data_IF_880466559378
#
_entry.id   IF_880466559378
#
_cell.length_a   1.000
_cell.length_b   1.000
_cell.length_c   1.000
_cell.angle_alpha   90.00
_cell.angle_beta   90.00
_cell.angle_gamma   90.00
#
_symmetry.space_group_name_H-M   'P 1'
#
loop_
_entity.id
_entity.type
_entity.pdbx_description
1 polymer ?
#
# COMPACT_ATOMS: atom_id res chain seq x y z
N UNK A 1 -3.28 -11.51 -5.95
CA UNK A 1 -1.89 -11.62 -5.37
C UNK A 1 -1.91 -10.36 -4.20
N UNK A 2 -0.91 -9.92 -3.82
CA UNK A 2 -0.80 -8.89 -2.86
C UNK A 2 -0.64 -7.35 -3.86
N UNK A 3 -0.80 -7.27 -4.41
CA UNK A 3 -1.80 -6.19 -5.57
C UNK A 3 -2.77 -6.21 -6.08
N UNK A 4 -3.71 -7.49 -6.06
CA UNK A 4 -4.85 -7.58 -6.19
C UNK A 4 -5.77 -7.57 -4.95
N UNK A 5 -5.57 -8.80 -4.21
CA UNK A 5 -6.40 -8.92 -2.76
C UNK A 5 -5.82 -7.80 -1.97
N UNK A 6 -6.80 -7.48 -0.94
CA UNK A 6 -6.48 -7.35 0.24
C UNK A 6 -6.08 -8.00 1.60
N UNK A 7 -5.24 -8.16 1.57
CA UNK A 7 -4.48 -9.58 2.80
C UNK A 7 -4.34 -8.22 4.18
N UNK A 8 -5.16 -9.21 5.18
CA UNK A 8 -4.76 -8.18 6.56
C UNK A 8 -4.10 -9.32 7.18
N UNK A 9 -3.47 -8.69 8.35
CA UNK A 9 -2.70 -10.23 9.27
C UNK A 9 -4.33 -10.63 10.03
N UNK A 10 -4.05 -11.50 10.35
CA UNK A 10 -5.08 -12.24 11.13
C UNK A 10 -5.05 -12.39 12.47
N UNK A 11 -3.90 -12.06 13.14
CA UNK A 11 -3.47 -11.99 14.75
C UNK A 11 -4.33 -10.48 14.93
N UNK A 12 -3.34 -9.84 14.26
CA UNK A 12 -3.96 -7.87 14.69
C UNK A 12 -5.40 -8.22 14.30
N UNK A 13 -6.01 -8.38 13.25
CA UNK A 13 -7.39 -8.56 12.76
C UNK A 13 -8.16 -9.17 14.28
N UNK A 14 -7.87 -10.19 14.60
CA UNK A 14 -8.70 -10.63 15.69
C UNK A 14 -8.62 -9.90 16.90
N UNK A 15 -7.75 -9.37 17.35
CA UNK A 15 -7.37 -7.37 18.36
C UNK A 15 -7.97 -6.37 18.16
N UNK A 16 -8.82 -6.53 16.82
CA UNK A 16 -9.60 -5.68 16.19
C UNK A 16 -8.68 -4.38 15.58
N UNK A 17 -7.18 -4.52 15.40
CA UNK A 17 -6.15 -3.76 14.45
C UNK A 17 -6.74 -4.00 12.96
N UNK A 18 -6.49 -3.18 11.72
CA UNK A 18 -6.37 -3.66 10.59
C UNK A 18 -4.97 -3.37 10.41
N UNK A 19 -4.02 -3.93 10.19
CA UNK A 19 -2.34 -4.41 9.68
C UNK A 19 -2.59 -4.66 8.39
N UNK A 20 -2.36 -3.63 6.97
CA UNK A 20 -2.51 -4.39 5.66
C UNK A 20 -1.51 -4.93 5.19
N UNK A 21 -0.94 -5.93 4.39
CA UNK A 21 -0.33 -6.63 3.93
C UNK A 21 -0.41 -7.17 2.61
N UNK A 22 -0.44 -5.84 2.00
CA UNK A 22 -0.78 -5.67 0.48
C UNK A 22 0.18 -4.42 -0.06
N UNK A 23 -0.37 -4.06 -1.34
CA UNK A 23 -0.19 -2.84 -2.07
C UNK A 23 -0.94 -1.71 -1.31
N UNK A 24 -2.03 -2.09 -0.86
CA UNK A 24 -2.67 -1.00 -0.01
C UNK A 24 -1.83 -0.24 1.01
N UNK A 25 -0.16 -0.54 1.42
CA UNK A 25 0.05 -0.05 2.24
C UNK A 25 0.89 1.22 1.33
N UNK A 26 1.11 0.95 0.24
CA UNK A 26 1.52 2.04 -0.70
C UNK A 26 0.31 2.83 -1.17
N UNK A 27 -0.70 2.77 -1.09
CA UNK A 27 -2.23 3.58 -1.18
C UNK A 27 -1.97 4.18 -0.27
N UNK A 28 -1.97 3.96 1.29
CA UNK A 28 -2.02 4.89 2.55
C UNK A 28 -1.03 6.16 2.15
N UNK A 29 0.06 5.42 1.69
CA UNK A 29 1.21 6.47 1.74
C UNK A 29 0.65 7.60 0.84
N UNK A 30 0.04 7.43 -0.16
CA UNK A 30 -0.38 8.65 -0.96
C UNK A 30 -1.66 9.49 -0.45
N UNK A 31 -2.53 8.96 0.22
CA UNK A 31 -3.79 9.52 0.81
C UNK A 31 -2.92 9.81 2.24
N UNK A 32 -1.88 9.26 3.09
CA UNK A 32 -1.27 10.22 4.03
C UNK A 32 -0.64 11.63 3.72
N UNK A 33 -0.18 11.78 2.34
CA UNK A 33 0.37 13.07 1.80
C UNK A 33 -0.99 13.75 1.38
N UNK A 34 -1.82 13.42 0.88
CA UNK A 34 -2.88 14.23 0.73
C UNK A 34 -2.83 14.13 -1.06
N UNK A 35 -1.78 13.30 -1.25
CA UNK A 35 -2.15 13.32 -3.35
C UNK A 35 -3.34 12.46 -3.69
N UNK A 36 -3.78 11.79 -2.97
CA UNK A 36 -5.14 11.20 -3.38
C UNK A 36 -6.79 12.52 -3.25
N UNK A 37 -6.50 13.29 -2.42
CA UNK A 37 -7.06 14.72 -2.25
C UNK A 37 -6.90 15.60 -3.52
N UNK A 38 -5.90 15.70 -3.60
CA UNK A 38 -5.38 16.55 -4.94
C UNK A 38 -5.64 16.10 -6.35
N UNK A 39 -5.81 14.90 -6.31
CA UNK A 39 -6.40 13.98 -7.38
C UNK A 39 -7.58 13.86 -7.61
N UNK A 40 -8.09 13.65 -6.37
CA UNK A 40 -9.99 13.97 -6.62
C UNK A 40 -10.09 15.48 -6.77
N UNK A 41 -9.70 16.31 -6.28
CA UNK A 41 -10.07 17.92 -6.53
C UNK A 41 -10.02 18.16 -7.96
N UNK A 42 -8.72 17.73 -8.63
CA UNK A 42 -8.34 18.15 -10.00
C UNK A 42 -9.48 17.22 -10.88
N UNK A 43 -9.64 16.11 -10.84
CA UNK A 43 -10.96 15.78 -11.46
C UNK A 43 -12.17 15.91 -11.66
N UNK A 44 -12.37 16.49 -10.50
CA UNK A 44 -13.55 17.02 -10.07
C UNK A 44 -13.99 18.56 -10.53
N UNK A 45 -12.77 18.98 -10.55
CA UNK A 45 -12.41 20.02 -11.85
C UNK A 45 -12.69 20.13 -13.61
N UNK A 46 -12.25 18.63 -13.34
CA UNK A 46 -11.98 18.80 -15.21
C UNK A 46 -10.25 18.96 -15.38
N UNK A 47 -9.61 19.48 -14.28
CA UNK A 47 -8.08 19.87 -14.78
C UNK A 47 -7.58 18.44 -15.28
N UNK A 48 -6.00 18.89 -15.06
CA UNK A 48 -4.94 17.88 -15.67
C UNK A 48 -4.44 17.14 -13.80
N UNK A 49 -4.86 15.97 -13.81
CA UNK A 49 -4.16 14.69 -12.93
C UNK A 49 -2.84 15.42 -12.46
N UNK A 50 -2.84 15.62 -11.33
CA UNK A 50 -1.38 16.45 -10.34
C UNK A 50 -0.51 14.82 -11.29
N UNK A 51 0.87 15.02 -11.08
CA UNK A 51 1.28 13.92 -11.41
C UNK A 51 1.79 13.43 -9.89
N UNK A 52 2.09 11.80 -10.07
CA UNK A 52 2.39 10.76 -8.92
C UNK A 52 3.64 11.12 -8.12
N UNK A 53 4.01 11.61 -6.98
CA UNK A 53 5.14 11.94 -6.34
C UNK A 53 6.12 10.44 -6.46
N UNK A 54 7.36 10.38 -6.05
CA UNK A 54 8.26 9.36 -6.30
C UNK A 54 8.23 8.81 -4.94
N UNK A 55 8.46 7.87 -4.63
CA UNK A 55 7.75 7.15 -3.38
C UNK A 55 9.57 7.27 -2.62
N UNK A 56 9.40 7.86 -1.31
CA UNK A 56 10.71 7.75 -0.34
C UNK A 56 11.13 6.17 -0.84
N UNK A 57 12.00 6.17 -0.32
CA UNK A 57 13.24 4.89 -0.13
C UNK A 57 12.95 3.84 0.97
N UNK A 58 12.19 4.74 2.09
CA UNK A 58 12.01 4.02 3.09
C UNK A 58 10.66 3.29 2.73
N UNK A 59 9.83 3.80 1.70
CA UNK A 59 8.50 2.97 1.79
C UNK A 59 9.03 2.09 0.83
N UNK A 60 9.21 2.36 -0.41
CA UNK A 60 10.38 1.49 -1.25
C UNK A 60 10.42 -0.34 -0.82
N UNK A 61 11.49 0.10 0.42
CA UNK A 61 12.22 -1.24 1.22
C UNK A 61 11.31 -1.28 2.27
N UNK A 62 10.28 -1.01 2.75
CA UNK A 62 9.28 -1.67 3.99
C UNK A 62 8.52 -2.09 2.82
N UNK A 63 7.85 -2.00 1.88
CA UNK A 63 6.88 -2.62 0.54
C UNK A 63 7.98 -3.85 0.09
N UNK A 64 8.96 -3.71 -0.33
CA UNK A 64 10.16 -4.86 -0.50
C UNK A 64 9.92 -6.15 0.55
N UNK A 65 10.68 -5.68 1.52
CA UNK A 65 10.20 -6.55 2.65
C UNK A 65 9.16 -7.34 3.14
N UNK A 66 7.71 -6.32 2.83
CA UNK A 66 6.66 -6.79 2.98
C UNK A 66 6.05 -8.06 1.75
N UNK A 67 6.82 -7.75 0.53
CA UNK A 67 5.98 -9.07 -0.41
C UNK A 67 7.25 -9.74 -0.33
N UNK A 68 8.40 -9.97 0.00
CA UNK A 68 9.41 -10.59 0.33
C UNK A 68 8.97 -12.01 1.71
N UNK A 69 8.36 -11.37 2.94
CA UNK A 69 7.53 -11.75 3.55
C UNK A 69 6.76 -12.71 3.83
N UNK A 70 6.15 -11.53 2.87
CA UNK A 70 4.44 -12.63 2.16
C UNK A 70 4.74 -13.78 1.57
N UNK A 71 5.21 -13.93 0.54
CA UNK A 71 5.74 -14.67 -0.75
C UNK A 71 6.38 -15.87 0.07
N UNK A 72 7.24 -16.00 1.23
CA UNK A 72 7.61 -16.55 2.34
C UNK A 72 6.85 -17.51 2.99
N UNK A 73 5.72 -16.74 3.31
CA UNK A 73 4.85 -16.81 4.20
C UNK A 73 3.95 -18.47 3.83
N UNK A 74 3.51 -17.79 2.58
CA UNK A 74 2.54 -18.56 1.77
C UNK A 74 2.59 -19.36 1.13
N UNK A 75 4.54 -19.38 1.02
CA UNK A 75 4.97 -20.53 -0.31
C UNK A 75 5.84 -21.33 0.40
N UNK A 76 6.47 -21.47 1.95
CA UNK A 76 7.15 -21.79 2.33
C UNK A 76 8.61 -22.23 1.89
N UNK A 77 9.19 -21.02 0.55
CA UNK A 77 10.13 -21.00 -0.30
C UNK A 77 10.81 -19.35 0.25
N UNK A 78 12.16 -19.74 0.60
CA UNK A 78 12.94 -18.67 0.45
C UNK A 78 12.95 -17.47 -0.71
N UNK A 79 12.97 -16.11 -0.41
CA UNK A 79 12.57 -15.21 -1.69
C UNK A 79 13.97 -15.31 -1.84
#
# INVERSE_FOLDING_TARGET
TLDEDRWWDADEYAKGNIVQLSKEFVRQHYVGTGHQEELRLAREAGTTDPPIPALPQQVIDDTAALYASMYERLTGTEF
#
